data_IF_047324003127
#
_entry.id   IF_047324003127
#
_cell.length_a   1.000
_cell.length_b   1.000
_cell.length_c   1.000
_cell.angle_alpha   90.00
_cell.angle_beta   90.00
_cell.angle_gamma   90.00
#
_symmetry.space_group_name_H-M   'P 1'
#
loop_
_entity.id
_entity.type
_entity.pdbx_description
1 polymer ?
#
# COMPACT_ATOMS: atom_id res chain seq x y z
N UNK A 1 -7.75 -0.06 0.56
CA UNK A 1 -7.17 -0.72 -0.74
C UNK A 1 -7.79 -0.15 -1.89
N UNK A 2 -6.68 -0.13 -2.75
CA UNK A 2 -6.52 0.38 -4.18
C UNK A 2 -6.57 -0.20 -4.97
N UNK A 3 -6.73 0.19 -6.10
CA UNK A 3 -7.00 -0.79 -7.68
C UNK A 3 -5.70 -0.31 -8.26
N UNK A 4 -4.74 -1.79 -8.69
CA UNK A 4 -3.57 -1.89 -9.19
C UNK A 4 -4.46 -2.09 -10.70
N UNK A 5 -3.83 -1.83 -11.66
CA UNK A 5 -4.03 -2.44 -12.88
C UNK A 5 -4.19 -3.83 -12.63
N UNK A 6 -5.15 -4.47 -13.38
CA UNK A 6 -5.50 -6.22 -13.72
C UNK A 6 -4.45 -6.51 -14.12
N UNK A 7 -3.90 -6.30 -15.29
CA UNK A 7 -3.14 -6.98 -15.92
C UNK A 7 -1.65 -6.33 -15.67
N UNK A 8 -1.64 -5.40 -15.68
CA UNK A 8 0.20 -4.48 -15.52
C UNK A 8 0.38 -4.81 -13.48
N UNK A 9 -0.55 -4.87 -12.52
CA UNK A 9 -0.69 -4.30 -11.51
C UNK A 9 0.35 -3.09 -11.34
N UNK A 10 0.18 -2.65 -11.81
CA UNK A 10 1.15 -1.13 -11.68
C UNK A 10 -0.20 0.20 -11.29
N UNK A 11 0.12 0.82 -10.84
CA UNK A 11 -0.50 2.60 -10.52
C UNK A 11 -1.04 3.09 -11.47
N UNK A 12 -2.62 3.17 -11.42
CA UNK A 12 -2.99 3.69 -12.72
C UNK A 12 -2.95 5.34 -12.28
N UNK A 13 -2.81 5.64 -13.75
CA UNK A 13 -2.25 7.32 -14.19
C UNK A 13 -3.84 7.99 -14.23
N UNK A 14 -4.12 8.39 -13.78
CA UNK A 14 -5.47 9.43 -13.88
C UNK A 14 -5.13 10.74 -15.32
N UNK A 15 -4.34 11.57 -14.71
CA UNK A 15 -3.84 12.72 -15.14
C UNK A 15 -3.46 12.39 -17.04
N UNK A 16 -3.21 11.14 -17.22
CA UNK A 16 -3.00 10.75 -18.49
C UNK A 16 -3.73 10.71 -19.65
N UNK A 17 -5.19 11.21 -19.15
CA UNK A 17 -6.67 11.11 -20.20
C UNK A 17 -6.84 9.57 -19.85
N UNK A 18 -6.71 8.90 -19.10
CA UNK A 18 -7.53 7.63 -18.98
C UNK A 18 -8.88 7.51 -18.58
N UNK A 19 -9.64 7.09 -19.28
CA UNK A 19 -11.18 7.08 -19.12
C UNK A 19 -11.43 5.64 -18.36
N UNK A 20 -11.22 5.53 -16.91
CA UNK A 20 -11.05 4.48 -15.89
C UNK A 20 -12.15 4.79 -14.86
N UNK A 21 -13.41 4.45 -14.52
CA UNK A 21 -13.85 4.84 -13.68
C UNK A 21 -13.86 4.95 -12.47
N UNK A 22 -12.45 4.24 -12.18
CA UNK A 22 -12.02 4.59 -10.70
C UNK A 22 -10.86 6.09 -10.46
N UNK A 23 -10.62 6.57 -11.55
CA UNK A 23 -10.26 7.88 -11.61
C UNK A 23 -10.88 8.75 -11.29
N UNK A 24 -10.57 9.62 -9.93
CA UNK A 24 -10.89 11.10 -9.83
C UNK A 24 -9.90 11.74 -9.57
N UNK A 25 -9.58 11.93 -10.44
CA UNK A 25 -8.06 13.50 -10.66
C UNK A 25 -8.68 14.38 -10.52
N UNK A 26 -7.63 15.71 -9.36
CA UNK A 26 -7.46 16.86 -8.92
C UNK A 26 -6.81 17.67 -9.99
N UNK A 27 -7.69 18.35 -10.32
CA UNK A 27 -7.04 19.33 -11.44
C UNK A 27 -6.94 20.47 -10.34
N UNK A 28 -5.40 20.81 -11.17
CA UNK A 28 -4.85 21.63 -10.24
C UNK A 28 -4.89 23.52 -10.59
N UNK A 29 -5.45 24.05 -9.35
CA UNK A 29 -5.57 25.78 -10.50
C UNK A 29 -4.68 26.44 -10.61
N UNK A 30 -5.18 27.35 -11.80
CA UNK A 30 -3.82 28.27 -12.58
C UNK A 30 -2.77 28.93 -12.24
N UNK A 31 -3.78 29.62 -11.52
CA UNK A 31 -2.55 30.33 -10.27
C UNK A 31 -1.71 29.40 -8.95
N UNK A 32 -1.72 28.00 -9.29
CA UNK A 32 -1.19 27.30 -8.12
C UNK A 32 0.32 27.56 -8.45
N UNK A 33 1.21 28.43 -7.44
CA UNK A 33 2.91 28.82 -7.67
C UNK A 33 3.74 27.12 -7.51
N UNK A 34 3.01 26.37 -7.10
CA UNK A 34 4.07 25.54 -6.55
C UNK A 34 3.95 24.56 -7.59
N UNK A 35 2.53 23.61 -7.87
CA UNK A 35 2.32 23.03 -9.02
C UNK A 35 2.48 23.16 -10.17
N UNK A 36 1.79 24.81 -10.70
CA UNK A 36 1.97 24.97 -11.98
C UNK A 36 3.31 25.96 -12.19
N UNK A 37 3.70 26.18 -11.52
CA UNK A 37 4.65 27.57 -11.87
C UNK A 37 6.21 26.39 -11.78
N UNK A 38 6.65 26.12 -10.60
CA UNK A 38 7.80 25.04 -10.37
C UNK A 38 7.62 23.78 -10.95
N UNK A 39 6.55 23.30 -10.88
CA UNK A 39 6.26 22.31 -10.99
C UNK A 39 5.51 21.45 -12.38
N UNK A 40 5.18 22.86 -12.91
CA UNK A 40 3.88 22.46 -15.04
C UNK A 40 3.48 21.56 -14.79
N UNK A 41 2.76 21.08 -13.61
CA UNK A 41 1.81 20.12 -12.75
C UNK A 41 0.33 20.71 -12.99
N UNK A 42 -0.43 20.26 -13.70
CA UNK A 42 -1.86 20.61 -13.83
C UNK A 42 -2.81 19.65 -13.32
N UNK A 43 -2.37 18.45 -13.20
CA UNK A 43 -3.19 17.54 -12.56
C UNK A 43 -2.43 16.15 -11.47
N UNK A 44 -3.16 15.97 -10.50
CA UNK A 44 -2.54 15.22 -9.04
C UNK A 44 -3.31 14.06 -9.54
N UNK A 45 -2.84 12.84 -9.77
CA UNK A 45 -2.91 11.30 -9.84
C UNK A 45 -3.64 11.27 -8.53
N UNK A 46 -5.27 10.50 -8.63
CA UNK A 46 -5.72 10.39 -7.94
C UNK A 46 -7.06 8.98 -7.68
N UNK A 47 -6.82 7.69 -7.97
CA UNK A 47 -7.35 6.47 -7.69
C UNK A 47 -8.95 6.91 -6.09
N UNK A 48 -10.22 6.34 -7.01
CA UNK A 48 -10.96 6.10 -6.22
C UNK A 48 -10.68 4.87 -5.23
N UNK A 49 -11.26 4.66 -3.57
CA UNK A 49 -11.37 3.73 -3.22
C UNK A 49 -11.79 2.53 -3.50
N UNK A 50 -11.69 1.35 -3.40
CA UNK A 50 -12.49 0.26 -3.78
C UNK A 50 -13.76 0.31 -3.35
N UNK A 51 -14.82 0.18 -4.33
CA UNK A 51 -16.49 0.35 -3.76
C UNK A 51 -16.46 -1.20 -2.97
N UNK A 52 -16.75 -1.26 -1.63
CA UNK A 52 -17.75 -2.20 -0.78
C UNK A 52 -18.90 -2.44 -0.87
N UNK A 53 -18.78 -3.93 -0.06
CA UNK A 53 -20.75 -3.75 -0.07
C UNK A 53 -21.03 -3.46 0.65
N UNK A 54 -22.35 -2.85 1.13
CA UNK A 54 -23.29 -2.72 2.20
C UNK A 54 -23.47 -3.93 2.65
N UNK A 55 -23.68 -4.42 4.42
CA UNK A 55 -24.09 -4.75 5.16
C UNK A 55 -25.72 -5.15 4.71
N UNK A 56 -25.64 -7.09 4.47
CA UNK A 56 -26.96 -7.75 3.78
C UNK A 56 -26.62 -7.78 2.09
N UNK A 57 -25.94 -7.11 1.62
CA UNK A 57 -25.96 -6.53 0.15
C UNK A 57 -26.84 -5.89 -0.27
N UNK A 58 -28.12 -4.72 0.16
CA UNK A 58 -28.51 -3.83 -0.55
C UNK A 58 -27.97 -2.82 -1.28
N UNK A 59 -28.82 -2.11 -2.38
CA UNK A 59 -28.70 -1.55 -3.31
C UNK A 59 -28.74 -0.11 -2.58
N UNK A 60 -27.87 0.84 -2.57
CA UNK A 60 -27.18 1.61 -2.04
C UNK A 60 -26.24 2.59 -2.58
N UNK A 61 -25.98 3.90 -1.71
CA UNK A 61 -24.91 4.68 -1.92
C UNK A 61 -24.04 3.68 -1.72
N UNK A 62 -22.34 3.96 -2.02
CA UNK A 62 -20.98 3.60 -2.60
C UNK A 62 -20.35 3.65 -1.09
N UNK A 63 -20.17 2.42 -0.35
CA UNK A 63 -19.62 2.61 1.07
C UNK A 63 -17.78 2.18 0.62
N UNK A 64 -16.56 2.26 1.34
CA UNK A 64 -15.91 1.67 0.96
C UNK A 64 -15.34 0.75 2.79
N UNK A 65 -14.14 -0.64 2.00
CA UNK A 65 -13.76 -1.68 2.80
C UNK A 65 -12.69 -1.36 3.39
N UNK A 66 -13.04 -1.39 4.71
CA UNK A 66 -11.90 -2.14 6.07
C UNK A 66 -10.97 -3.25 5.75
N UNK A 67 -9.67 -2.88 4.89
CA UNK A 67 -8.82 -4.21 4.79
C UNK A 67 -8.34 -4.51 6.09
N UNK A 68 -8.31 -4.21 7.02
CA UNK A 68 -7.87 -3.99 8.42
C UNK A 68 -8.99 -5.07 9.71
N UNK A 69 -8.40 -5.47 10.79
CA UNK A 69 -9.24 -5.26 11.88
C UNK A 69 -9.42 -3.97 12.63
N UNK A 70 -11.07 -3.64 12.88
CA UNK A 70 -11.35 -2.94 13.67
C UNK A 70 -10.68 -2.62 15.07
N UNK A 71 -10.51 -3.72 15.51
CA UNK A 71 -9.67 -3.13 17.28
C UNK A 71 -8.80 -2.98 16.98
N UNK A 72 -8.01 -2.26 18.41
CA UNK A 72 -6.68 -1.94 18.61
C UNK A 72 -6.23 -3.36 19.19
N UNK A 73 -5.57 -4.28 18.32
CA UNK A 73 -5.19 -5.76 18.79
C UNK A 73 -3.36 -5.45 17.83
N UNK A 74 -2.97 -4.53 17.56
CA UNK A 74 -1.27 -4.72 17.03
C UNK A 74 -1.65 -5.59 15.55
N UNK A 75 -2.73 -5.58 14.81
CA UNK A 75 -2.59 -5.94 13.42
C UNK A 75 -1.56 -5.23 12.66
N UNK A 76 -1.13 -3.95 12.54
CA UNK A 76 -0.26 -3.77 11.92
C UNK A 76 1.57 -4.16 11.99
N UNK A 77 1.46 -5.11 13.03
CA UNK A 77 2.69 -5.84 13.66
C UNK A 77 2.28 -7.56 13.17
N UNK A 78 0.89 -8.02 13.45
CA UNK A 78 0.94 -9.18 13.34
C UNK A 78 -0.19 -9.97 12.09
N UNK A 79 -0.55 -8.92 11.23
CA UNK A 79 -1.03 -8.74 10.11
C UNK A 79 -3.31 -8.97 10.56
N UNK A 80 -3.72 -8.09 9.83
CA UNK A 80 -5.02 -8.41 9.45
C UNK A 80 -5.80 -9.90 8.78
N UNK A 81 -4.42 -10.75 8.07
CA UNK A 81 -5.37 -12.07 7.50
C UNK A 81 -4.01 -13.30 7.92
N UNK A 82 -4.07 -14.30 8.04
CA UNK A 82 -4.01 -15.75 8.67
C UNK A 82 -2.20 -16.05 7.31
N UNK A 83 -2.67 -15.44 6.35
CA UNK A 83 -1.53 -15.75 5.53
C UNK A 83 -0.25 -15.10 5.63
N UNK A 84 -0.79 -13.54 5.78
CA UNK A 84 0.44 -12.31 6.24
C UNK A 84 1.45 -12.43 7.78
N UNK A 85 0.06 -12.98 8.90
CA UNK A 85 0.83 -13.62 9.99
C UNK A 85 1.82 -14.57 9.94
N UNK A 86 0.72 -15.85 9.27
CA UNK A 86 2.28 -17.33 9.39
C UNK A 86 3.42 -16.43 8.33
N UNK A 87 3.53 -15.31 7.22
CA UNK A 87 4.68 -15.08 6.91
C UNK A 87 5.43 -14.63 7.71
N UNK A 88 4.87 -13.38 8.78
CA UNK A 88 5.76 -12.90 9.57
C UNK A 88 6.12 -13.51 10.97
N UNK A 89 6.08 -14.73 10.77
CA UNK A 89 6.12 -15.67 12.24
C UNK A 89 7.80 -16.50 11.81
N UNK A 90 8.74 -16.57 12.42
CA UNK A 90 9.33 -17.74 11.93
C UNK A 90 9.53 -18.69 12.65
N UNK A 91 7.84 -18.93 13.38
CA UNK A 91 7.54 -20.04 14.01
C UNK A 91 9.09 -20.97 15.25
N UNK A 92 9.73 -20.03 15.67
CA UNK A 92 10.91 -20.55 16.46
C UNK A 92 11.04 -19.35 17.58
N UNK A 93 10.24 -19.86 18.70
CA UNK A 93 10.29 -19.62 20.44
C UNK A 93 9.51 -18.48 20.11
N UNK A 94 8.41 -18.61 19.30
CA UNK A 94 7.53 -17.81 19.64
C UNK A 94 7.58 -16.42 18.83
N UNK A 95 8.40 -16.43 17.85
CA UNK A 95 9.43 -14.82 17.31
C UNK A 95 8.58 -14.80 16.38
N UNK A 96 8.84 -13.55 15.87
CA UNK A 96 8.85 -12.82 14.19
C UNK A 96 9.50 -13.43 13.99
N UNK A 97 9.79 -13.12 12.18
CA UNK A 97 11.24 -12.95 10.95
C UNK A 97 11.48 -12.03 11.00
N UNK A 98 12.97 -12.06 11.63
CA UNK A 98 13.66 -10.99 11.49
C UNK A 98 15.25 -10.38 10.52
N UNK A 99 15.68 -9.76 9.98
CA UNK A 99 16.58 -9.99 9.12
C UNK A 99 17.73 -9.33 10.20
N UNK A 100 19.33 -10.34 10.36
CA UNK A 100 20.38 -9.84 11.35
C UNK A 100 21.07 -8.87 10.10
N UNK A 101 21.16 -7.77 9.80
CA UNK A 101 21.56 -7.18 9.49
C UNK A 101 23.46 -6.53 9.75
N UNK A 102 23.80 -6.76 10.92
CA UNK A 102 24.88 -6.12 11.75
C UNK A 102 25.06 -7.46 12.81
N UNK A 103 25.13 -8.63 12.64
CA UNK A 103 25.34 -9.65 13.69
C UNK A 103 26.91 -9.33 14.50
N UNK A 104 28.22 -8.65 13.41
CA UNK A 104 29.19 -8.46 14.15
C UNK A 104 29.35 -6.98 14.89
N UNK A 105 28.41 -6.45 14.66
CA UNK A 105 28.22 -4.85 15.36
C UNK A 105 27.32 -5.24 16.52
N UNK A 106 27.09 -5.70 17.63
CA UNK A 106 26.03 -5.71 18.14
C UNK A 106 24.56 -5.22 18.00
N UNK A 107 24.13 -4.80 16.95
CA UNK A 107 23.04 -4.43 16.28
C UNK A 107 21.95 -5.42 16.53
N UNK A 108 20.33 -4.58 16.84
CA UNK A 108 19.46 -5.46 17.00
C UNK A 108 19.05 -5.70 15.17
N UNK A 109 18.17 -6.51 15.66
CA UNK A 109 17.66 -7.21 13.41
C UNK A 109 16.72 -5.73 13.12
N UNK A 110 16.43 -6.44 11.81
CA UNK A 110 15.62 -5.24 11.18
C UNK A 110 14.66 -6.13 11.14
N UNK A 111 13.25 -5.42 10.64
CA UNK A 111 12.10 -6.40 9.55
C UNK A 111 12.48 -6.96 8.44
N UNK A 112 11.81 -7.87 8.11
CA UNK A 112 12.43 -8.54 7.07
C UNK A 112 12.25 -7.55 5.97
N UNK A 113 12.51 -8.05 4.20
CA UNK A 113 11.97 -7.64 3.38
C UNK A 113 11.00 -8.03 2.70
N UNK A 114 10.15 -7.48 2.19
CA UNK A 114 8.89 -7.69 1.09
C UNK A 114 9.25 -7.97 -0.90
N UNK A 115 9.63 -9.08 -0.62
CA UNK A 115 10.38 -10.07 -1.62
C UNK A 115 8.88 -10.73 -2.31
N UNK A 116 7.52 -10.75 -2.01
CA UNK A 116 6.29 -11.01 -2.40
C UNK A 116 5.97 -9.77 -3.03
N UNK A 117 5.66 -10.04 -4.41
CA UNK A 117 5.24 -8.56 -5.45
C UNK A 117 5.74 -7.28 -4.63
N UNK A 118 7.02 -6.94 -4.58
CA UNK A 118 7.91 -6.39 -4.18
C UNK A 118 7.68 -4.69 -4.12
N UNK A 119 7.35 -4.60 -5.42
CA UNK A 119 6.61 -3.30 -6.85
C UNK A 119 4.94 -2.51 -5.95
N UNK A 120 4.61 -3.60 -5.61
CA UNK A 120 3.19 -3.39 -4.59
C UNK A 120 3.15 -2.06 -3.38
N UNK A 121 2.60 -1.21 -3.94
CA UNK A 121 2.74 -0.46 -2.81
C UNK A 121 4.15 0.67 -2.21
N UNK A 122 5.22 -0.02 -3.10
CA UNK A 122 6.30 0.48 -2.54
C UNK A 122 6.94 1.01 -4.16
N UNK A 123 7.51 2.05 -3.97
CA UNK A 123 8.39 2.52 -4.72
C UNK A 123 10.06 2.96 -4.42
N UNK A 124 10.80 1.15 -5.30
CA UNK A 124 12.06 1.31 -5.29
C UNK A 124 12.89 1.73 -6.02
N UNK A 125 13.55 2.44 -5.76
CA UNK A 125 14.88 3.13 -6.27
C UNK A 125 15.83 2.32 -6.81
N UNK A 126 15.57 1.23 -6.63
CA UNK A 126 16.71 0.23 -7.22
C UNK A 126 16.44 -1.24 -6.74
N UNK A 127 16.90 -2.20 -8.08
CA UNK A 127 15.73 -3.83 -7.78
C UNK A 127 16.29 -4.63 -6.63
N UNK A 128 17.55 -4.01 -6.21
CA UNK A 128 17.77 -4.61 -4.80
C UNK A 128 17.50 -4.01 -3.33
N UNK A 129 16.79 -3.10 -3.87
CA UNK A 129 16.30 -2.29 -2.44
C UNK A 129 14.86 -2.74 -1.86
N UNK A 130 14.65 -3.23 -0.73
CA UNK A 130 12.69 -3.59 -1.06
C UNK A 130 11.91 -2.78 0.16
N UNK A 131 11.06 -2.88 -0.09
CA UNK A 131 9.87 -2.39 1.32
C UNK A 131 9.93 -3.24 2.43
N UNK A 132 9.86 -2.78 3.88
CA UNK A 132 9.91 -3.80 4.91
C UNK A 132 8.47 -4.53 4.57
N UNK A 133 8.52 -5.97 5.07
CA UNK A 133 7.30 -6.47 5.43
C UNK A 133 6.72 -6.82 6.67
N UNK A 134 5.54 -6.15 7.10
CA UNK A 134 5.44 -6.37 8.63
C UNK A 134 3.58 -6.67 8.32
N UNK A 135 2.84 -6.22 9.54
CA UNK A 135 1.32 -6.97 9.67
C UNK A 135 0.33 -5.50 8.90
N UNK A 136 0.92 -4.58 8.39
CA UNK A 136 0.43 -4.05 7.28
C UNK A 136 1.37 -3.78 5.62
N UNK A 137 0.95 -3.05 4.62
CA UNK A 137 1.68 -2.53 3.86
C UNK A 137 1.89 -1.02 4.49
N UNK A 138 3.39 -0.80 3.88
CA UNK A 138 3.86 0.26 4.33
C UNK A 138 4.00 0.64 3.04
#
# INVERSE_FOLDING_TARGET
MYILDPITRQEIKCCSGANNPYCIPINVPIDDQFFVGSHRQRCIDMIRSLAGVNTDCPLGPRVQTNALTSPIDANFIYGSNENLANKLRSFEGGKLTMVPVLAGNRLKPILPPKKDQPDDGCIRPHPDLYCFLAGISI
#
